data_IF_379868281383
#
_entry.id   IF_379868281383
#
_cell.length_a   1.000
_cell.length_b   1.000
_cell.length_c   1.000
_cell.angle_alpha   90.00
_cell.angle_beta   90.00
_cell.angle_gamma   90.00
#
_symmetry.space_group_name_H-M   'P 1'
#
loop_
_entity.id
_entity.type
_entity.pdbx_description
1 polymer ?
#
# COMPACT_ATOMS: atom_id res chain seq x y z
N UNK A 1 4.58 -17.47 5.91
CA UNK A 1 5.94 -18.43 4.93
C UNK A 1 5.25 -18.24 3.64
N UNK A 2 3.80 -18.99 3.85
CA UNK A 2 3.29 -19.25 2.16
C UNK A 2 2.94 -18.12 1.39
N UNK A 3 2.52 -16.46 1.54
CA UNK A 3 1.80 -15.79 1.46
C UNK A 3 3.41 -15.55 0.05
N UNK A 4 4.62 -15.20 1.07
CA UNK A 4 5.75 -14.54 0.51
C UNK A 4 6.06 -15.43 -0.89
N UNK A 5 6.25 -17.29 -1.10
CA UNK A 5 6.80 -17.75 -1.82
C UNK A 5 5.29 -18.01 -3.06
N UNK A 6 4.06 -17.74 -2.30
CA UNK A 6 2.94 -17.96 -3.23
C UNK A 6 3.11 -16.89 -4.25
N UNK A 7 2.89 -15.42 -3.85
CA UNK A 7 3.15 -13.95 -4.36
C UNK A 7 4.49 -13.73 -5.12
N UNK A 8 5.36 -14.84 -4.82
CA UNK A 8 6.18 -14.35 -5.73
C UNK A 8 6.29 -16.03 -6.80
N UNK A 9 6.00 -16.59 -6.64
CA UNK A 9 5.34 -17.44 -7.94
C UNK A 9 4.46 -17.12 -8.75
N UNK A 10 3.34 -16.37 -8.46
CA UNK A 10 2.47 -15.61 -8.92
C UNK A 10 2.57 -14.41 -9.46
N UNK A 11 3.49 -13.48 -9.37
CA UNK A 11 4.09 -12.66 -9.95
C UNK A 11 5.36 -13.02 -10.74
N UNK A 12 5.90 -13.84 -10.65
CA UNK A 12 7.13 -14.40 -11.18
C UNK A 12 8.63 -13.86 -10.58
N UNK A 13 8.29 -13.32 -9.58
CA UNK A 13 9.61 -12.44 -8.94
C UNK A 13 10.44 -13.68 -8.50
N UNK A 14 11.79 -13.27 -8.39
CA UNK A 14 12.74 -14.57 -8.03
C UNK A 14 13.29 -14.54 -6.59
N UNK A 15 12.91 -12.60 -5.82
CA UNK A 15 13.50 -12.45 -4.72
C UNK A 15 12.58 -13.13 -3.58
N UNK A 16 11.30 -13.36 -3.95
CA UNK A 16 10.41 -13.84 -2.65
C UNK A 16 10.40 -15.31 -1.84
N UNK A 17 11.79 -16.22 -3.11
CA UNK A 17 12.15 -17.41 -3.01
C UNK A 17 12.91 -17.58 -1.83
N UNK A 18 12.56 -18.73 -0.78
CA UNK A 18 13.33 -19.24 0.41
C UNK A 18 13.31 -20.69 0.67
N UNK A 19 14.28 -21.71 1.45
CA UNK A 19 14.02 -22.97 1.79
C UNK A 19 13.31 -23.21 2.83
N UNK A 20 11.99 -23.25 2.37
CA UNK A 20 10.77 -23.52 3.88
C UNK A 20 11.28 -25.24 3.95
N UNK A 21 11.77 -25.91 3.41
CA UNK A 21 11.57 -27.42 3.99
C UNK A 21 12.74 -27.31 5.19
N UNK A 22 13.96 -26.76 5.13
CA UNK A 22 15.14 -26.13 5.99
C UNK A 22 14.74 -25.54 6.79
N UNK A 23 13.88 -24.13 6.85
CA UNK A 23 13.63 -23.99 8.13
C UNK A 23 12.51 -24.76 9.32
N UNK A 24 11.42 -25.51 8.06
CA UNK A 24 10.65 -26.64 8.90
C UNK A 24 11.77 -26.89 9.80
N UNK A 25 12.82 -28.02 8.71
CA UNK A 25 13.24 -28.97 9.84
C UNK A 25 14.19 -28.68 11.07
N UNK A 26 14.75 -27.38 10.90
CA UNK A 26 15.54 -26.97 12.69
C UNK A 26 14.75 -26.13 13.05
N UNK A 27 13.47 -25.94 12.96
CA UNK A 27 12.37 -25.52 13.72
C UNK A 27 12.13 -26.52 15.01
N UNK A 28 11.72 -25.85 16.54
CA UNK A 28 11.94 -26.46 17.31
C UNK A 28 10.34 -26.21 18.33
N UNK A 29 9.68 -26.29 18.56
CA UNK A 29 9.49 -26.04 19.97
C UNK A 29 9.95 -25.61 21.60
N UNK A 30 9.29 -24.81 21.96
CA UNK A 30 10.11 -24.38 22.80
C UNK A 30 9.06 -24.06 24.18
N UNK A 31 8.69 -23.57 25.40
CA UNK A 31 7.87 -23.68 26.11
C UNK A 31 6.43 -22.79 25.76
N UNK A 32 6.88 -21.58 25.48
CA UNK A 32 6.13 -20.57 24.96
C UNK A 32 6.13 -19.73 23.60
N UNK A 33 7.10 -20.96 22.53
CA UNK A 33 7.01 -20.30 21.76
C UNK A 33 7.90 -20.96 20.42
N UNK A 34 7.93 -21.02 19.07
CA UNK A 34 8.96 -21.61 18.04
C UNK A 34 10.17 -20.84 17.72
N UNK A 35 11.44 -21.92 18.55
CA UNK A 35 12.32 -21.54 18.13
C UNK A 35 13.46 -22.17 16.88
N UNK A 36 14.13 -21.71 16.52
CA UNK A 36 14.67 -22.34 15.44
C UNK A 36 16.59 -22.80 15.42
N UNK A 37 16.83 -23.63 15.41
CA UNK A 37 18.35 -24.25 15.91
C UNK A 37 18.93 -23.59 15.06
N UNK A 38 20.12 -23.21 16.51
CA UNK A 38 21.25 -22.40 15.43
C UNK A 38 21.92 -22.21 13.79
N UNK A 39 21.56 -23.70 14.08
CA UNK A 39 22.34 -24.45 12.28
C UNK A 39 21.84 -23.82 10.93
N UNK A 40 20.17 -23.53 11.67
CA UNK A 40 19.50 -23.27 10.34
C UNK A 40 19.40 -21.62 10.37
N UNK A 41 20.15 -20.91 11.06
CA UNK A 41 20.05 -19.01 10.70
C UNK A 41 20.13 -18.95 9.89
N UNK A 42 21.14 -19.23 8.43
CA UNK A 42 21.04 -18.69 7.18
C UNK A 42 19.53 -19.28 6.55
N UNK A 43 19.02 -20.02 6.94
CA UNK A 43 17.68 -20.26 6.36
C UNK A 43 16.79 -19.30 6.59
N UNK A 44 16.74 -18.59 8.11
CA UNK A 44 16.08 -17.58 8.50
C UNK A 44 16.60 -16.38 7.99
N UNK A 45 17.78 -16.04 7.34
CA UNK A 45 18.40 -14.93 6.78
C UNK A 45 17.71 -14.78 5.21
N UNK A 46 17.72 -15.95 4.64
CA UNK A 46 17.06 -15.97 3.31
C UNK A 46 15.65 -15.44 3.83
N UNK A 47 14.54 -16.12 4.28
CA UNK A 47 13.43 -15.59 4.74
C UNK A 47 13.19 -14.21 4.89
N UNK A 48 14.19 -13.71 5.85
CA UNK A 48 13.66 -12.37 6.21
C UNK A 48 13.98 -11.30 4.93
N UNK A 49 15.53 -11.82 4.36
CA UNK A 49 15.79 -11.00 3.03
C UNK A 49 14.53 -11.13 2.52
N UNK A 50 13.88 -12.35 1.74
CA UNK A 50 12.64 -12.57 0.89
C UNK A 50 11.86 -11.69 1.41
N UNK A 51 11.46 -11.58 2.85
CA UNK A 51 10.27 -10.90 3.03
C UNK A 51 10.92 -9.47 2.61
N UNK A 52 11.66 -8.79 3.44
CA UNK A 52 11.89 -7.62 2.95
C UNK A 52 11.89 -7.06 1.14
N UNK A 53 12.55 -8.04 0.61
CA UNK A 53 12.23 -7.69 -0.98
C UNK A 53 10.78 -7.71 -1.47
N UNK A 54 9.93 -8.55 -1.44
CA UNK A 54 8.97 -8.81 -1.37
C UNK A 54 8.41 -7.47 -1.18
N UNK A 55 8.34 -6.79 0.05
CA UNK A 55 7.35 -5.38 0.70
C UNK A 55 8.01 -4.60 -0.48
N UNK A 56 9.35 -4.55 -0.78
CA UNK A 56 10.13 -3.19 -2.22
C UNK A 56 9.44 -3.48 -3.01
N UNK A 57 9.34 -4.30 -3.94
CA UNK A 57 9.23 -4.93 -5.08
C UNK A 57 8.14 -4.83 -5.52
N UNK A 58 7.41 -5.72 -4.78
CA UNK A 58 5.63 -5.96 -4.87
C UNK A 58 4.74 -4.91 -4.57
N UNK A 59 4.60 -5.34 -2.64
CA UNK A 59 3.56 -4.82 -2.00
C UNK A 59 3.16 -3.30 -2.15
N UNK A 60 4.50 -2.17 -1.90
CA UNK A 60 5.00 -1.07 -2.12
C UNK A 60 5.20 -0.50 -3.62
N UNK A 61 5.19 -1.74 -4.78
CA UNK A 61 4.84 -0.73 -5.49
C UNK A 61 3.76 -0.11 -6.45
N UNK A 62 5.06 1.28 -6.58
CA UNK A 62 4.20 2.00 -6.97
C UNK A 62 2.92 2.34 -7.85
N UNK A 63 3.03 1.74 -9.09
CA UNK A 63 2.08 1.53 -9.64
C UNK A 63 0.77 0.83 -8.88
N UNK A 64 1.32 -0.12 -7.94
CA UNK A 64 0.15 -1.20 -7.69
C UNK A 64 -0.55 -0.39 -6.55
N UNK A 65 0.14 0.97 -5.82
CA UNK A 65 -0.42 1.74 -4.57
C UNK A 65 -1.46 2.96 -5.65
N UNK A 66 -1.16 3.27 -6.70
CA UNK A 66 -1.96 4.07 -7.74
C UNK A 66 -2.97 3.27 -7.66
N UNK A 67 -3.26 2.58 -7.83
CA UNK A 67 -4.59 1.29 -8.06
C UNK A 67 -5.60 1.30 -6.96
N UNK A 68 -4.66 1.43 -5.71
CA UNK A 68 -5.28 1.34 -4.29
C UNK A 68 -5.62 2.54 -3.89
N UNK A 69 -5.18 3.93 -4.30
CA UNK A 69 -5.37 5.18 -4.43
C UNK A 69 -6.42 5.27 -4.76
N UNK A 70 -7.04 4.90 -6.30
CA UNK A 70 -8.00 5.10 -6.59
C UNK A 70 -9.61 4.27 -6.57
N UNK A 71 -9.15 3.00 -6.40
CA UNK A 71 -10.20 1.77 -5.24
C UNK A 71 -10.49 3.12 -4.02
N UNK A 72 -9.84 3.12 -3.25
CA UNK A 72 -10.08 4.26 -1.89
C UNK A 72 -11.21 5.47 -2.45
N UNK A 73 -10.24 6.32 -3.53
CA UNK A 73 -11.11 7.40 -3.67
C UNK A 73 -12.23 7.33 -4.49
N UNK A 74 -12.44 6.07 -5.39
CA UNK A 74 -13.47 5.23 -5.54
C UNK A 74 -14.97 5.11 -4.19
N UNK A 75 -14.50 4.40 -3.25
CA UNK A 75 -15.14 4.54 -2.26
C UNK A 75 -15.49 5.38 -1.42
N UNK A 76 -14.39 6.49 -1.55
CA UNK A 76 -14.79 7.64 -0.50
C UNK A 76 -15.94 8.35 -1.58
N UNK A 77 -16.03 8.76 -2.63
CA UNK A 77 -16.57 9.38 -3.43
C UNK A 77 -18.05 9.16 -3.60
N UNK A 78 -18.20 7.60 -3.56
CA UNK A 78 -19.67 7.01 -3.60
C UNK A 78 -19.93 6.92 -2.03
N UNK A 79 -19.62 7.07 -0.87
CA UNK A 79 -19.86 7.61 0.22
C UNK A 79 -20.14 8.53 0.57
N UNK A 80 -19.82 9.80 -0.14
CA UNK A 80 -19.69 11.08 -0.29
C UNK A 80 -21.24 11.37 -0.55
N UNK A 81 -21.31 10.59 -2.03
CA UNK A 81 -22.72 10.89 -2.69
C UNK A 81 -23.82 10.40 -2.29
N UNK A 82 -23.72 9.15 -1.17
CA UNK A 82 -24.58 8.46 -0.35
C UNK A 82 -25.12 9.20 0.61
N UNK A 83 -24.19 10.04 1.16
CA UNK A 83 -24.92 10.52 2.52
C UNK A 83 -25.12 12.11 1.77
N UNK A 84 -25.35 12.57 0.40
CA UNK A 84 -25.38 13.92 0.22
C UNK A 84 -27.09 13.12 -0.78
N UNK A 85 -27.54 12.21 -0.85
CA UNK A 85 -29.17 11.67 -1.01
C UNK A 85 -28.79 11.72 -2.49
N UNK A 86 -27.70 11.36 -3.38
CA UNK A 86 -27.16 11.48 -4.70
C UNK A 86 -28.36 10.65 -5.66
N UNK A 87 -29.00 10.64 -6.57
CA UNK A 87 -29.33 9.73 -7.01
C UNK A 87 -29.37 8.75 -8.51
N UNK A 88 -28.22 7.72 -7.77
CA UNK A 88 -27.32 7.09 -8.64
C UNK A 88 -27.99 6.37 -9.41
N UNK A 89 -27.81 6.22 -10.87
CA UNK A 89 -28.40 5.42 -11.91
C UNK A 89 -28.02 3.67 -11.24
N UNK A 90 -27.18 3.49 -10.60
CA UNK A 90 -27.14 1.90 -10.03
C UNK A 90 -26.85 2.19 -8.35
N UNK A 91 -27.61 2.16 -7.35
CA UNK A 91 -27.91 2.20 -5.93
C UNK A 91 -26.63 1.15 -5.42
N UNK A 92 -26.00 2.29 -4.59
CA UNK A 92 -24.73 0.83 -4.26
C UNK A 92 -25.40 0.50 -2.64
N UNK A 93 -25.81 -0.43 -2.94
CA UNK A 93 -26.90 -1.35 -1.85
C UNK A 93 -26.19 -2.15 -1.43
N UNK A 94 -24.90 -2.73 -1.73
CA UNK A 94 -24.00 -3.80 -1.05
C UNK A 94 -23.15 -2.91 -0.28
N UNK A 95 -22.90 -2.15 -0.67
CA UNK A 95 -21.97 -0.87 0.55
C UNK A 95 -22.84 -0.21 1.39
N UNK A 96 -24.22 0.31 1.97
CA UNK A 96 -24.81 0.94 2.33
C UNK A 96 -24.40 0.61 4.21
N UNK A 97 -24.64 -0.60 3.99
CA UNK A 97 -24.20 -1.38 5.50
C UNK A 97 -22.87 -0.42 6.39
N UNK A 98 -21.76 -0.36 5.03
CA UNK A 98 -20.62 -0.26 5.86
C UNK A 98 -20.22 1.31 5.44
N UNK A 99 -21.37 2.16 4.93
CA UNK A 99 -21.60 3.51 5.17
C UNK A 99 -21.62 4.09 6.04
N UNK A 100 -22.78 3.71 7.04
CA UNK A 100 -23.98 3.47 8.06
C UNK A 100 -23.31 3.32 9.17
N UNK A 101 -22.06 2.62 9.14
CA UNK A 101 -21.41 1.54 10.19
C UNK A 101 -22.62 0.64 10.82
N UNK A 102 -23.38 0.09 10.37
CA UNK A 102 -24.33 -1.26 10.93
C UNK A 102 -23.49 -2.24 10.04
N UNK A 103 -22.45 -2.46 9.90
CA UNK A 103 -22.64 -3.69 9.03
C UNK A 103 -22.48 -5.19 10.05
N UNK A 104 -23.83 -5.62 9.08
CA UNK A 104 -23.73 -7.93 9.59
C UNK A 104 -22.65 -8.24 9.41
N UNK A 105 -22.82 -9.54 10.29
CA UNK A 105 -21.65 -10.32 8.86
C UNK A 105 -22.01 -11.02 8.03
N UNK A 106 -23.58 -11.20 7.87
CA UNK A 106 -24.35 -11.50 6.54
C UNK A 106 -24.30 -10.60 5.34
N UNK A 107 -23.79 -9.41 5.29
CA UNK A 107 -23.94 -8.00 4.41
C UNK A 107 -22.36 -8.47 4.19
N UNK A 108 -21.15 -8.63 5.58
CA UNK A 108 -19.87 -8.38 4.64
C UNK A 108 -19.53 -9.54 4.15
N UNK A 109 -20.12 -10.84 4.28
CA UNK A 109 -19.67 -12.23 3.94
C UNK A 109 -20.54 -12.04 2.09
N UNK A 110 -21.62 -11.38 2.26
CA UNK A 110 -21.83 -10.94 0.44
C UNK A 110 -20.83 -9.93 -0.43
N UNK A 111 -20.16 -9.35 0.01
CA UNK A 111 -19.37 -8.72 -0.27
C UNK A 111 -18.36 -9.25 -1.11
N UNK A 112 -18.43 -9.59 -2.40
CA UNK A 112 -16.65 -9.90 -2.90
C UNK A 112 -16.59 -9.02 -3.86
N UNK A 113 -14.91 -9.84 -4.53
CA UNK A 113 -14.69 -8.91 -5.83
C UNK A 113 -15.42 -8.58 -6.97
N UNK A 114 -16.14 -9.33 -7.02
CA UNK A 114 -17.12 -9.83 -8.00
C UNK A 114 -18.50 -8.80 -8.16
N UNK A 115 -18.61 -8.96 -7.11
CA UNK A 115 -19.63 -7.65 -6.77
C UNK A 115 -19.26 -6.81 -7.11
N UNK A 116 -18.32 -6.37 -6.25
CA UNK A 116 -17.50 -4.91 -6.36
C UNK A 116 -17.07 -4.52 -7.60
N UNK A 117 -16.52 -5.27 -8.70
CA UNK A 117 -16.15 -5.35 -10.25
C UNK A 117 -17.75 -4.64 -10.91
N UNK A 118 -18.64 -5.17 -10.35
CA UNK A 118 -20.14 -5.15 -11.50
C UNK A 118 -20.52 -3.77 -10.80
N UNK A 119 -20.42 -3.17 -9.81
CA UNK A 119 -20.84 -1.61 -9.27
C UNK A 119 -19.67 -0.88 -9.88
N UNK A 120 -18.53 -1.20 -10.07
CA UNK A 120 -17.50 -0.10 -10.55
C UNK A 120 -18.12 -0.36 -12.40
N UNK A 121 -18.03 -1.64 -13.26
CA UNK A 121 -18.31 -1.26 -14.44
C UNK A 121 -19.69 -0.43 -14.93
N UNK A 122 -20.77 -0.78 -13.91
CA UNK A 122 -22.19 0.02 -13.54
C UNK A 122 -22.04 1.68 -13.63
N UNK A 123 -21.11 2.25 -12.38
CA UNK A 123 -20.68 3.51 -12.68
C UNK A 123 -20.14 4.04 -13.45
N UNK A 124 -19.66 3.23 -14.10
CA UNK A 124 -18.67 3.85 -15.68
C UNK A 124 -19.24 4.45 -16.69
N UNK A 125 -20.90 4.55 -16.19
CA UNK A 125 -21.79 5.03 -16.71
C UNK A 125 -22.84 6.10 -16.11
N UNK A 126 -22.14 6.62 -14.85
CA UNK A 126 -22.98 7.38 -13.69
C UNK A 126 -22.57 9.09 -13.86
N UNK A 127 -23.64 9.89 -13.83
CA UNK A 127 -23.76 11.23 -14.39
C UNK A 127 -22.90 11.80 -13.32
N UNK A 128 -22.38 11.82 -11.90
CA UNK A 128 -21.24 12.31 -11.51
C UNK A 128 -19.51 11.71 -11.92
N UNK A 129 -18.82 13.36 -12.50
CA UNK A 129 -18.21 13.18 -12.94
C UNK A 129 -16.71 12.32 -12.76
N UNK A 130 -16.24 13.07 -11.09
CA UNK A 130 -15.44 12.34 -10.26
C UNK A 130 -15.93 10.44 -10.29
N UNK A 131 -16.74 10.25 -9.65
CA UNK A 131 -17.08 8.90 -9.90
C UNK A 131 -16.92 8.04 -11.03
N UNK A 132 -17.45 8.64 -12.03
CA UNK A 132 -17.24 7.85 -13.47
C UNK A 132 -16.03 7.98 -13.78
N UNK A 133 -15.06 9.02 -13.87
CA UNK A 133 -13.77 8.66 -14.20
C UNK A 133 -13.06 8.24 -13.14
N UNK A 134 -12.82 8.27 -11.95
CA UNK A 134 -12.30 7.01 -11.30
C UNK A 134 -12.20 5.60 -11.32
N UNK A 135 -13.63 5.42 -11.30
CA UNK A 135 -14.20 3.81 -11.60
C UNK A 135 -13.40 3.48 -12.82
N UNK A 136 -13.72 4.40 -14.02
CA UNK A 136 -13.31 3.92 -15.75
C UNK A 136 -11.91 3.99 -15.47
N UNK A 137 -11.28 4.71 -14.76
CA UNK A 137 -9.63 4.59 -14.44
C UNK A 137 -9.36 3.33 -13.57
N UNK A 138 -10.12 2.48 -13.04
CA UNK A 138 -9.43 1.56 -12.05
C UNK A 138 -9.54 0.16 -13.19
N UNK A 139 -11.52 0.21 -13.64
CA UNK A 139 -11.82 -0.93 -14.89
C UNK A 139 -10.81 -1.01 -15.95
N UNK A 140 -10.25 0.29 -16.70
CA UNK A 140 -9.47 0.46 -17.52
C UNK A 140 -8.17 0.25 -16.96
N UNK A 141 -7.63 0.30 -15.99
CA UNK A 141 -6.31 0.79 -15.68
C UNK A 141 -5.40 1.49 -16.22
N UNK A 142 -6.25 2.97 -16.23
CA UNK A 142 -5.55 4.21 -15.97
C UNK A 142 -5.11 5.00 -15.32
N UNK A 143 -4.07 4.28 -14.39
CA UNK A 143 -4.06 4.61 -12.85
C UNK A 143 -2.88 6.32 -13.35
N UNK A 144 -3.32 6.82 -11.99
CA UNK A 144 -2.29 7.84 -11.42
C UNK A 144 -1.03 7.97 -11.68
N UNK A 145 -0.50 8.85 -12.17
CA UNK A 145 1.48 8.92 -12.23
C UNK A 145 1.39 9.28 -10.78
N UNK A 146 3.15 8.89 -10.10
CA UNK A 146 3.18 9.43 -9.24
C UNK A 146 4.83 10.07 -8.86
N UNK A 147 5.16 11.38 -7.98
CA UNK A 147 6.38 11.51 -8.12
C UNK A 147 6.70 11.31 -6.49
N UNK A 148 8.21 11.19 -5.87
CA UNK A 148 8.41 11.55 -4.67
C UNK A 148 8.42 12.52 -4.12
N UNK A 149 7.57 12.50 -2.85
CA UNK A 149 6.51 13.31 -2.26
C UNK A 149 6.96 13.49 -0.63
N UNK A 150 7.61 14.29 -0.07
CA UNK A 150 7.31 14.64 1.50
C UNK A 150 6.56 15.58 2.00
N UNK A 151 5.27 15.72 1.95
CA UNK A 151 4.33 16.62 2.63
C UNK A 151 5.00 17.21 3.91
N UNK A 152 5.69 16.82 4.90
CA UNK A 152 6.64 17.69 5.93
C UNK A 152 7.89 18.26 5.43
N UNK A 153 8.22 17.85 4.58
CA UNK A 153 8.93 18.80 4.22
C UNK A 153 8.58 19.63 3.05
N UNK A 154 7.40 19.19 2.12
CA UNK A 154 7.74 20.43 1.01
C UNK A 154 6.14 20.74 1.15
N UNK A 155 5.48 21.02 3.00
CA UNK A 155 4.13 21.81 2.45
C UNK A 155 3.65 23.23 1.94
N UNK A 156 4.95 23.73 1.09
CA UNK A 156 4.57 24.97 0.30
C UNK A 156 4.15 24.61 -1.24
N UNK A 157 4.70 23.52 -1.82
CA UNK A 157 4.47 22.89 -2.77
C UNK A 157 3.17 22.10 -2.81
N UNK A 158 3.41 21.69 -1.74
CA UNK A 158 1.36 21.02 -1.33
C UNK A 158 0.50 21.99 -1.67
N UNK A 159 0.32 22.95 -0.61
CA UNK A 159 -0.85 24.24 -0.68
C UNK A 159 -0.51 24.65 -1.91
N UNK A 160 0.33 24.90 -2.50
CA UNK A 160 0.28 25.40 -4.32
C UNK A 160 -0.28 24.42 -5.29
N UNK A 161 0.37 23.41 -5.01
CA UNK A 161 -0.83 21.97 -6.04
C UNK A 161 -1.89 21.96 -5.73
N UNK A 162 -2.34 22.07 -4.28
CA UNK A 162 -3.51 21.67 -3.77
C UNK A 162 -4.97 22.87 -4.86
N UNK A 163 -4.28 24.72 -4.20
CA UNK A 163 -5.05 25.49 -4.78
C UNK A 163 -5.07 25.69 -6.69
N UNK A 164 -3.62 25.26 -7.26
CA UNK A 164 -3.50 25.40 -8.64
C UNK A 164 -4.65 24.09 -9.44
N UNK A 165 -4.55 22.78 -8.94
CA UNK A 165 -5.75 21.65 -8.80
C UNK A 165 -7.17 22.29 -8.81
N UNK A 166 -7.55 23.45 -8.00
CA UNK A 166 -8.96 24.26 -7.58
C UNK A 166 -9.22 24.97 -8.70
N UNK A 167 -8.06 25.32 -9.30
CA UNK A 167 -8.16 26.97 -10.65
C UNK A 167 -8.43 26.02 -11.49
N UNK A 168 -7.65 24.39 -12.05
CA UNK A 168 -7.92 23.88 -13.05
C UNK A 168 -8.95 22.91 -13.26
N UNK A 169 -10.02 23.27 -12.65
CA UNK A 169 -11.45 22.17 -12.05
C UNK A 169 -11.22 20.72 -11.93
N UNK A 170 -9.76 20.63 -11.40
CA UNK A 170 -9.36 19.22 -10.67
C UNK A 170 -9.62 19.25 -9.12
N UNK A 171 -10.63 18.42 -8.75
CA UNK A 171 -10.91 18.04 -7.08
C UNK A 171 -9.64 17.74 -6.73
N UNK A 172 -8.67 18.12 -5.90
CA UNK A 172 -7.58 17.67 -5.00
C UNK A 172 -7.92 17.07 -4.31
N UNK A 173 -9.11 16.48 -3.52
CA UNK A 173 -9.29 15.65 -2.53
C UNK A 173 -9.32 13.88 -3.44
N UNK A 174 -9.59 14.31 -4.54
CA UNK A 174 -9.62 12.92 -4.99
C UNK A 174 -8.78 12.86 -6.11
N UNK A 175 -7.83 13.93 -6.88
CA UNK A 175 -6.87 13.85 -7.90
C UNK A 175 -5.51 14.06 -7.23
N UNK A 176 -5.49 14.38 -6.42
CA UNK A 176 -4.24 14.78 -5.63
C UNK A 176 -3.89 14.06 -4.57
N UNK A 177 -3.18 13.41 -4.08
CA UNK A 177 -3.30 12.04 -3.21
C UNK A 177 -1.65 11.96 -2.73
N UNK A 178 -1.50 12.30 -1.11
CA UNK A 178 -0.10 11.56 -0.90
C UNK A 178 -0.36 10.41 0.06
N UNK A 179 0.61 9.18 -0.44
CA UNK A 179 0.34 7.84 -0.04
C UNK A 179 2.19 7.83 0.72
N UNK A 180 1.92 7.19 1.58
CA UNK A 180 3.08 6.87 2.61
C UNK A 180 2.98 5.22 3.15
N UNK A 181 3.64 4.91 2.33
CA UNK A 181 4.17 3.25 2.94
C UNK A 181 5.87 3.00 3.36
N UNK A 182 5.33 2.12 4.78
CA UNK A 182 6.22 1.80 6.13
C UNK A 182 6.45 0.68 6.44
N UNK A 183 7.34 0.14 6.11
CA UNK A 183 7.74 -1.36 6.97
C UNK A 183 9.06 -1.37 7.62
N UNK A 184 8.55 -2.48 8.44
CA UNK A 184 9.82 -2.64 9.29
C UNK A 184 10.02 -4.40 9.37
N UNK A 185 11.06 -4.00 8.61
CA UNK A 185 11.41 -5.59 7.72
C UNK A 185 11.26 -6.75 8.65
N UNK A 186 12.19 -6.21 9.78
CA UNK A 186 12.25 -7.11 10.98
C UNK A 186 12.34 -6.15 12.11
N UNK A 187 11.75 -6.02 13.26
CA UNK A 187 11.63 -5.67 14.46
C UNK A 187 11.38 -6.43 15.30
N UNK A 188 12.01 -6.08 16.76
CA UNK A 188 11.77 -6.65 17.77
C UNK A 188 11.99 -5.81 18.90
N UNK A 189 11.37 -5.53 20.22
CA UNK A 189 12.06 -4.56 21.60
C UNK A 189 12.78 -3.98 20.85
N UNK A 190 12.80 -2.70 21.01
CA UNK A 190 13.24 -1.17 21.87
C UNK A 190 13.48 -0.75 22.66
N UNK A 191 14.21 -0.76 23.65
CA UNK A 191 13.35 0.02 24.98
C UNK A 191 13.17 1.53 24.91
N UNK A 192 11.19 2.11 24.89
CA UNK A 192 10.99 3.05 24.76
C UNK A 192 10.01 3.13 23.57
N UNK A 193 9.69 2.07 22.62
CA UNK A 193 9.12 1.93 21.35
C UNK A 193 7.62 2.13 21.76
N UNK A 194 7.10 2.73 21.56
CA UNK A 194 5.31 2.74 21.72
C UNK A 194 4.12 1.40 20.50
N UNK A 195 5.18 0.91 19.60
CA UNK A 195 4.01 -0.08 18.54
C UNK A 195 4.14 -1.47 19.55
N UNK A 196 3.00 -2.11 18.95
CA UNK A 196 3.15 -3.77 19.61
C UNK A 196 4.37 -4.45 19.67
N UNK A 197 4.32 -5.39 20.32
CA UNK A 197 5.38 -5.57 20.87
C UNK A 197 5.37 -7.08 19.82
N UNK A 198 6.42 -7.43 19.09
CA UNK A 198 6.72 -8.27 17.74
C UNK A 198 7.76 -9.29 18.91
N UNK A 199 7.45 -10.31 18.55
CA UNK A 199 8.06 -11.54 19.12
C UNK A 199 9.33 -12.07 18.53
N UNK A 200 10.46 -11.77 19.21
CA UNK A 200 11.80 -12.11 18.21
C UNK A 200 12.00 -13.44 17.54
N UNK A 201 12.54 -14.28 16.62
CA UNK A 201 12.99 -14.88 16.15
C UNK A 201 14.33 -15.24 17.19
N UNK A 202 14.26 -16.40 17.96
CA UNK A 202 15.21 -16.93 18.56
C UNK A 202 16.28 -17.93 17.98
N UNK A 203 17.31 -18.15 17.91
CA UNK A 203 17.96 -19.65 17.88
C UNK A 203 18.25 -20.09 19.12
N UNK A 204 18.05 -21.50 19.00
CA UNK A 204 17.96 -22.34 19.90
C UNK A 204 19.52 -23.06 19.45
N UNK A 205 20.79 -22.72 20.41
CA UNK A 205 22.18 -23.01 20.73
C UNK A 205 22.45 -24.41 21.06
N UNK A 206 23.64 -24.79 20.30
CA UNK A 206 24.13 -26.30 21.30
C UNK A 206 24.13 -26.27 22.66
N UNK A 207 24.19 -25.35 23.54
CA UNK A 207 24.32 -25.54 25.19
C UNK A 207 22.90 -25.13 25.55
N UNK A 208 21.74 -25.32 24.54
CA UNK A 208 20.66 -24.69 25.39
C UNK A 208 20.05 -23.58 25.53
N UNK A 209 20.94 -22.41 25.30
CA UNK A 209 20.95 -21.28 25.33
C UNK A 209 19.95 -20.49 23.90
N UNK A 210 19.14 -19.69 24.34
CA UNK A 210 18.27 -19.14 23.51
C UNK A 210 19.30 -17.68 23.02
N UNK A 211 19.68 -17.20 21.68
CA UNK A 211 20.09 -16.03 20.80
C UNK A 211 19.29 -15.20 20.24
N UNK A 212 18.76 -14.42 20.21
CA UNK A 212 17.80 -13.25 19.39
C UNK A 212 18.83 -13.25 17.84
N UNK A 213 17.98 -13.44 16.66
CA UNK A 213 18.62 -13.62 15.45
C UNK A 213 19.52 -12.63 14.68
N UNK A 214 19.13 -11.26 15.26
CA UNK A 214 19.96 -9.80 14.79
C UNK A 214 20.96 -9.88 15.70
N UNK A 215 21.06 -10.45 16.85
CA UNK A 215 22.49 -10.27 17.54
C UNK A 215 23.69 -11.13 17.46
N UNK A 216 23.05 -12.54 16.05
CA UNK A 216 23.81 -13.32 15.64
C UNK A 216 24.19 -13.59 14.07
N UNK A 217 23.51 -12.41 13.46
CA UNK A 217 23.02 -12.24 11.96
C UNK A 217 23.40 -10.74 11.49
N UNK A 218 24.66 -10.56 10.70
CA UNK A 218 25.06 -9.28 10.54
C UNK A 218 24.34 -8.51 9.38
N UNK A 219 23.53 -9.40 8.54
CA UNK A 219 22.53 -9.10 7.88
C UNK A 219 21.11 -8.70 8.11
N UNK A 220 21.00 -9.80 8.83
CA UNK A 220 19.52 -8.85 9.79
C UNK A 220 19.71 -8.07 10.78
N UNK A 221 20.72 -7.81 11.37
CA UNK A 221 21.04 -6.75 12.32
C UNK A 221 20.80 -5.23 11.17
N UNK A 222 21.66 -5.04 10.19
CA UNK A 222 22.12 -4.72 8.70
C UNK A 222 20.48 -3.80 9.09
N UNK A 223 19.00 -4.57 8.76
CA UNK A 223 17.63 -4.15 8.30
C UNK A 223 17.03 -4.03 9.53
N UNK A 224 17.59 -3.86 10.60
CA UNK A 224 16.64 -4.29 11.54
C UNK A 224 16.23 -3.03 12.40
N UNK A 225 15.18 -2.94 12.30
CA UNK A 225 14.47 -1.42 13.02
C UNK A 225 14.60 -0.45 12.47
N UNK A 226 15.31 -0.52 10.74
CA UNK A 226 14.96 0.72 10.32
C UNK A 226 13.78 0.66 9.22
N UNK A 227 12.99 1.61 9.96
CA UNK A 227 11.85 1.79 9.07
C UNK A 227 12.19 2.99 8.13
N UNK A 228 11.76 1.86 6.69
CA UNK A 228 11.78 2.86 6.02
C UNK A 228 10.24 3.32 5.13
N UNK A 229 10.43 4.51 5.22
CA UNK A 229 9.15 5.10 4.55
C UNK A 229 9.51 5.56 3.11
N UNK A 230 8.53 5.36 2.34
CA UNK A 230 7.87 5.81 0.78
C UNK A 230 7.09 7.02 0.68
N UNK A 231 7.41 7.89 0.51
CA UNK A 231 6.44 9.05 0.21
C UNK A 231 6.02 9.47 -1.18
N UNK A 232 4.75 9.28 -1.36
CA UNK A 232 4.49 9.35 -3.31
C UNK A 232 3.57 10.60 -3.15
N UNK A 233 3.24 11.56 -3.98
CA UNK A 233 2.00 11.80 -4.58
C UNK A 233 1.19 11.52 -5.78
N UNK A 234 0.38 11.29 -5.90
CA UNK A 234 0.03 10.42 -7.17
C UNK A 234 -1.20 11.34 -7.69
N UNK A 235 -1.31 11.87 -9.13
CA UNK A 235 -1.81 12.87 -10.01
C UNK A 235 -2.09 12.00 -10.96
N UNK A 236 -3.64 12.34 -11.70
CA UNK A 236 -3.77 12.31 -13.24
C UNK A 236 -2.95 13.28 -14.13
N UNK A 237 -1.62 12.30 -14.63
CA UNK A 237 -0.89 12.75 -15.70
C UNK A 237 -1.38 13.40 -17.05
N UNK A 238 -2.42 12.64 -17.46
CA UNK A 238 -3.57 12.68 -18.84
C UNK A 238 -4.31 14.10 -18.66
N UNK A 239 -4.63 14.00 -17.54
CA UNK A 239 -5.73 15.51 -17.25
C UNK A 239 -4.85 16.77 -16.94
N UNK A 240 -4.18 16.79 -16.87
CA UNK A 240 -3.25 17.75 -16.69
C UNK A 240 -2.28 18.15 -17.91
N UNK A 241 -1.93 17.09 -18.57
CA UNK A 241 -1.68 17.14 -20.03
C UNK A 241 -2.67 17.46 -21.02
N UNK A 242 -3.91 17.08 -21.22
CA UNK A 242 -4.85 17.99 -22.14
C UNK A 242 -5.52 19.31 -21.36
N UNK A 243 -5.19 20.07 -20.13
CA UNK A 243 -5.12 21.37 -19.93
C UNK A 243 -4.58 21.94 -21.36
N UNK A 244 -4.96 23.75 -21.31
CA UNK A 244 -4.49 24.29 -22.24
C UNK A 244 -3.37 24.69 -22.19
N UNK A 245 -2.60 24.96 -23.52
CA UNK A 245 -1.17 24.96 -23.28
C UNK A 245 -0.88 26.87 -23.15
N UNK A 246 -1.80 27.47 -22.74
CA UNK A 246 -1.70 28.80 -23.27
C UNK A 246 -2.19 29.33 -21.31
N UNK A 247 -2.51 27.66 -20.34
CA UNK A 247 -3.33 28.14 -19.40
C UNK A 247 -1.99 28.44 -18.59
N UNK A 248 -1.84 29.25 -17.47
CA UNK A 248 -0.30 29.26 -17.25
C UNK A 248 -0.07 28.09 -15.58
N UNK A 249 -1.83 27.90 -15.30
CA UNK A 249 -1.74 26.91 -14.00
C UNK A 249 -0.71 25.49 -14.30
N UNK A 250 -1.25 25.12 -15.77
CA UNK A 250 -0.14 23.94 -16.42
C UNK A 250 1.08 23.92 -16.21
N UNK A 251 1.45 24.71 -16.87
CA UNK A 251 3.06 25.08 -16.36
C UNK A 251 3.68 25.06 -15.00
N UNK A 252 3.10 26.09 -14.02
CA UNK A 252 2.94 25.95 -12.95
C UNK A 252 3.02 24.39 -11.89
N UNK A 253 1.92 23.55 -12.08
CA UNK A 253 1.78 22.27 -11.93
C UNK A 253 2.84 21.48 -12.41
N UNK A 254 3.03 21.38 -13.71
CA UNK A 254 4.25 20.55 -14.08
C UNK A 254 5.60 20.60 -13.57
N UNK A 255 5.76 22.17 -13.27
CA UNK A 255 7.02 22.54 -12.37
C UNK A 255 7.18 21.92 -11.34
N UNK A 256 6.07 22.05 -10.52
CA UNK A 256 6.18 21.60 -8.86
C UNK A 256 6.58 20.08 -9.17
N UNK A 257 5.56 19.09 -10.23
CA UNK A 257 5.52 17.93 -9.95
C UNK A 257 6.89 17.26 -10.63
N UNK A 258 7.54 18.07 -11.65
CA UNK A 258 8.65 17.40 -12.27
C UNK A 258 9.88 18.29 -11.78
N UNK A 259 10.09 18.92 -10.68
CA UNK A 259 11.00 19.15 -10.08
C UNK A 259 12.33 18.21 -9.97
N UNK A 260 12.05 17.12 -9.91
CA UNK A 260 12.78 15.75 -8.92
C UNK A 260 13.32 15.09 -10.71
N UNK A 261 12.59 15.23 -11.60
CA UNK A 261 13.46 14.52 -12.88
C UNK A 261 14.53 15.64 -13.25
N UNK A 262 14.88 16.42 -12.93
CA UNK A 262 16.49 16.80 -13.41
C UNK A 262 17.44 16.68 -12.08
#
# INVERSE_FOLDING_TARGET
>A
MDYLQRDAYFTGVSYGHFDMERILRVMRPDEDQVVIKESGMHAVEDYIMSRYQMYWQVYFHPVTRSAEVILTKILHRVKELYGQHYPFKVKPTPFTSFFEGKVSLADYIRLDEAVVLYYFQMWTEEDDPILRDLVYRFVNRRLFKYVEFNPNLQMNDWMELYQLFKEVDLDPDYYLVVDSSSDLPYDFYRPGGEEEERLPIHLLMPNNELRELSRQSEIVEAISGKKRTDHKLYYPKDLIEKLADDQPEKEKIKKILYKQDR
#
